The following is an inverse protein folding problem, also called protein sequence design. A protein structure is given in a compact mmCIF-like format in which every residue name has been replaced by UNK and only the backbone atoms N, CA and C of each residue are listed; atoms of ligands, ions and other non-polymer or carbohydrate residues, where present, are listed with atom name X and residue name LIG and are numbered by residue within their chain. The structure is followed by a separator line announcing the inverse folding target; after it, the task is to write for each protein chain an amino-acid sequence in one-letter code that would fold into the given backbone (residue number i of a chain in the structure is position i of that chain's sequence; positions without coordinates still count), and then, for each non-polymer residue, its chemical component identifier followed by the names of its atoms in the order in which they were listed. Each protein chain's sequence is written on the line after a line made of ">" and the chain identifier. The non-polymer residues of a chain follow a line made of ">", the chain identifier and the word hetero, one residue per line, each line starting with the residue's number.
data_IF_442697515434
#
_entry.id   IF_442697515434
#
_cell.length_a   1.000
_cell.length_b   1.000
_cell.length_c   1.000
_cell.angle_alpha   90.00
_cell.angle_beta   90.00
_cell.angle_gamma   90.00
#
_symmetry.space_group_name_H-M   'P 1'
#
loop_
_entity.id
_entity.type
_entity.pdbx_description
1 polymer ?
#
# COMPACT_ATOMS: atom_id res chain seq x y z
N UNK A 1 -18.69 -25.94 -1.45
CA UNK A 1 -17.97 -24.82 -1.86
C UNK A 1 -18.09 -25.20 -3.33
N UNK A 2 -18.76 -23.85 -3.76
CA UNK A 2 -18.52 -24.06 -5.23
C UNK A 2 -16.84 -23.52 -5.93
N UNK A 3 -16.46 -23.78 -6.61
CA UNK A 3 -14.77 -23.58 -7.02
C UNK A 3 -15.13 -22.38 -7.46
N UNK A 4 -14.27 -21.52 -7.49
CA UNK A 4 -14.17 -19.93 -8.17
C UNK A 4 -13.68 -20.81 -9.32
N UNK A 5 -14.98 -20.01 -11.08
CA UNK A 5 -14.44 -20.65 -11.89
C UNK A 5 -13.82 -19.23 -13.14
N UNK A 6 -12.78 -18.75 -12.45
CA UNK A 6 -11.92 -18.05 -13.08
C UNK A 6 -10.52 -18.51 -12.63
N UNK A 7 -9.58 -18.27 -13.17
CA UNK A 7 -8.09 -18.12 -13.29
C UNK A 7 -7.50 -17.20 -12.79
N UNK A 8 -7.11 -17.26 -11.59
CA UNK A 8 -6.12 -16.17 -10.80
C UNK A 8 -5.03 -16.24 -11.13
N UNK A 9 -4.95 -14.81 -11.19
CA UNK A 9 -2.85 -14.29 -11.43
C UNK A 9 -2.67 -13.65 -10.51
N UNK A 10 -2.54 -13.33 -9.23
CA UNK A 10 -1.64 -12.42 -8.39
C UNK A 10 -0.17 -11.71 -8.97
N UNK A 11 -0.63 -10.36 -9.01
CA UNK A 11 0.21 -9.86 -9.52
C UNK A 11 1.17 -8.81 -8.55
N UNK A 12 2.50 -9.28 -8.23
CA UNK A 12 3.59 -8.64 -7.09
C UNK A 12 4.56 -7.21 -7.33
N UNK A 13 3.95 -6.07 -6.79
CA UNK A 13 5.14 -5.18 -7.14
C UNK A 13 5.95 -5.37 -5.77
N UNK A 14 6.54 -4.09 -5.25
CA UNK A 14 7.82 -3.51 -4.54
C UNK A 14 7.23 -4.57 -2.73
N UNK A 15 5.86 -4.19 -2.62
CA UNK A 15 5.59 -5.17 -1.27
C UNK A 15 5.58 -6.67 -1.12
N UNK A 16 6.00 -7.47 -2.41
CA UNK A 16 5.78 -8.84 -2.02
C UNK A 16 6.87 -9.09 -2.90
N UNK A 17 8.06 -8.78 -2.99
CA UNK A 17 9.05 -8.61 -2.78
C UNK A 17 9.25 -9.12 -4.67
N UNK A 18 8.14 -8.34 -5.41
CA UNK A 18 8.07 -8.64 -7.14
C UNK A 18 7.28 -10.05 -7.04
N UNK A 19 6.29 -10.42 -6.29
CA UNK A 19 5.50 -11.41 -6.09
C UNK A 19 6.16 -12.84 -5.31
N UNK A 20 7.61 -12.78 -4.74
CA UNK A 20 8.41 -13.79 -4.28
C UNK A 20 7.27 -14.30 -3.08
N UNK A 21 7.04 -13.14 -2.20
CA UNK A 21 6.77 -13.36 -0.79
C UNK A 21 4.99 -13.95 -0.91
N UNK A 22 4.55 -14.30 -2.00
CA UNK A 22 2.78 -14.76 -2.48
C UNK A 22 3.35 -16.08 -3.06
N UNK A 23 4.71 -16.79 -3.66
CA UNK A 23 4.28 -18.07 -4.16
C UNK A 23 4.01 -19.48 -3.09
N UNK A 24 3.94 -19.13 -1.76
CA UNK A 24 3.63 -20.04 -0.49
C UNK A 24 2.18 -19.98 -0.88
N UNK A 25 1.19 -19.01 -1.60
CA UNK A 25 -0.56 -19.22 -1.68
C UNK A 25 -0.82 -20.14 -2.83
N UNK A 26 0.26 -20.08 -3.80
CA UNK A 26 -0.28 -20.96 -5.31
C UNK A 26 -0.70 -22.66 -4.81
N UNK A 27 -0.25 -22.93 -3.88
CA UNK A 27 -0.58 -24.30 -3.86
C UNK A 27 -1.96 -24.38 -2.82
N UNK A 28 -2.43 -23.15 -2.59
CA UNK A 28 -4.00 -23.33 -2.16
C UNK A 28 -4.89 -22.35 -3.12
N UNK A 29 -4.46 -22.08 -4.17
CA UNK A 29 -5.10 -21.35 -5.45
C UNK A 29 -4.85 -22.17 -6.52
N UNK A 30 -6.16 -23.28 -6.60
CA UNK A 30 -5.55 -23.93 -8.31
C UNK A 30 -5.88 -23.07 -9.34
N UNK A 31 -4.75 -23.64 -9.94
CA UNK A 31 -4.93 -22.60 -11.18
C UNK A 31 -4.30 -21.34 -11.29
N UNK A 32 -3.96 -21.04 -9.98
CA UNK A 32 -3.10 -19.14 -10.07
C UNK A 32 -1.71 -19.23 -10.51
N UNK A 33 -1.40 -17.94 -11.12
CA UNK A 33 0.08 -18.01 -10.96
C UNK A 33 0.22 -16.95 -10.52
N UNK A 34 1.59 -16.67 -9.97
CA UNK A 34 2.37 -15.22 -9.33
C UNK A 34 3.15 -14.92 -10.25
N UNK A 35 3.05 -13.40 -10.70
CA UNK A 35 4.09 -12.30 -11.29
C UNK A 35 4.40 -11.10 -10.80
N UNK A 36 5.21 -10.62 -11.34
CA UNK A 36 5.74 -9.25 -11.43
C UNK A 36 4.59 -8.51 -12.36
N UNK A 37 4.37 -7.21 -12.58
CA UNK A 37 3.95 -6.93 -13.72
C UNK A 37 4.84 -6.56 -14.84
N UNK A 38 4.54 -6.06 -15.78
CA UNK A 38 5.01 -6.30 -17.44
C UNK A 38 5.24 -7.35 -18.10
N UNK A 39 6.39 -8.23 -17.86
CA UNK A 39 6.30 -9.21 -19.40
C UNK A 39 5.72 -10.68 -18.68
N UNK A 40 5.98 -10.58 -17.16
CA UNK A 40 5.70 -11.92 -16.71
C UNK A 40 4.43 -11.95 -16.61
N UNK A 41 3.28 -10.75 -16.16
CA UNK A 41 2.19 -10.56 -16.23
C UNK A 41 1.08 -10.96 -17.69
N UNK A 42 2.15 -10.35 -18.71
CA UNK A 42 1.48 -10.63 -20.15
C UNK A 42 1.46 -12.17 -20.30
N UNK A 43 2.45 -12.84 -19.84
CA UNK A 43 3.02 -14.32 -20.05
C UNK A 43 1.76 -15.12 -19.67
N UNK A 44 1.46 -14.74 -18.06
CA UNK A 44 0.99 -15.38 -16.97
C UNK A 44 -1.04 -15.06 -17.62
N UNK A 45 -1.27 -14.18 -17.66
CA UNK A 45 -2.86 -13.74 -18.66
C UNK A 45 -2.84 -14.76 -20.08
N UNK A 46 -2.06 -14.46 -20.85
CA UNK A 46 -2.06 -15.25 -22.36
C UNK A 46 -2.25 -16.82 -21.64
N UNK A 47 -1.33 -17.06 -20.91
CA UNK A 47 -1.45 -18.68 -20.85
C UNK A 47 -2.34 -19.33 -20.11
N UNK A 48 -3.18 -18.43 -19.05
CA UNK A 48 -4.41 -18.47 -18.25
C UNK A 48 -5.62 -18.68 -19.64
N UNK A 49 -5.90 -16.96 -20.24
CA UNK A 49 -6.49 -17.59 -21.73
C UNK A 49 -6.65 -18.62 -22.41
N UNK A 50 -5.28 -19.33 -22.82
CA UNK A 50 -4.96 -20.68 -23.62
C UNK A 50 -5.73 -21.52 -22.76
N UNK A 51 -5.33 -21.72 -21.59
CA UNK A 51 -5.85 -22.87 -20.66
C UNK A 51 -7.24 -23.26 -20.72
N UNK A 52 -8.03 -22.73 -21.02
CA UNK A 52 -9.51 -22.85 -21.03
C UNK A 52 -10.63 -21.66 -21.38
N UNK A 53 -11.88 -21.89 -21.17
CA UNK A 53 -12.94 -20.35 -21.32
C UNK A 53 -12.96 -19.81 -20.19
N UNK A 54 -12.62 -20.13 -18.92
CA UNK A 54 -12.72 -19.45 -18.25
C UNK A 54 -12.18 -17.92 -18.00
N UNK A 55 -12.55 -16.88 -17.17
CA UNK A 55 -12.18 -15.25 -17.43
C UNK A 55 -10.91 -15.91 -16.40
N UNK A 56 -9.83 -15.06 -16.64
CA UNK A 56 -8.77 -14.72 -15.82
C UNK A 56 -8.47 -13.54 -14.86
N UNK A 57 -8.64 -13.77 -14.02
CA UNK A 57 -8.99 -12.25 -12.98
C UNK A 57 -7.69 -12.30 -12.48
N UNK A 58 -6.84 -11.19 -12.26
CA UNK A 58 -5.99 -10.21 -12.18
C UNK A 58 -6.23 -9.54 -11.11
N UNK A 59 -5.50 -9.87 -10.01
CA UNK A 59 -4.88 -9.31 -8.68
C UNK A 59 -4.07 -8.54 -8.08
N UNK A 60 -4.51 -7.00 -7.80
CA UNK A 60 -3.09 -6.34 -7.77
C UNK A 60 -2.94 -6.82 -6.12
N UNK A 61 -1.23 -7.44 -5.85
CA UNK A 61 -1.04 -7.30 -4.12
C UNK A 61 -0.45 -6.53 -3.06
N UNK A 62 -1.07 -5.37 -3.58
CA UNK A 62 -0.15 -4.53 -2.55
C UNK A 62 -1.80 -3.98 -1.31
N UNK A 63 -0.91 -3.54 -0.45
CA UNK A 63 -1.60 -2.64 0.59
C UNK A 63 -1.82 -1.16 -0.04
N UNK A 64 -2.13 -0.75 -1.05
CA UNK A 64 -1.86 0.76 -1.50
C UNK A 64 -0.50 1.77 -1.28
N UNK A 65 0.74 1.12 -1.22
CA UNK A 65 1.99 1.40 -1.42
C UNK A 65 2.03 1.63 -2.91
N UNK A 66 1.63 1.05 -3.68
CA UNK A 66 2.14 0.35 -5.14
C UNK A 66 0.81 1.26 -5.76
N UNK A 67 0.69 2.46 -5.85
CA UNK A 67 -0.49 2.28 -6.96
C UNK A 67 -0.26 2.90 -8.82
N UNK A 68 1.32 2.74 -9.14
CA UNK A 68 1.46 2.63 -10.30
C UNK A 68 1.95 1.40 -10.62
N UNK A 69 1.83 0.11 -9.67
CA UNK A 69 1.92 -1.17 -10.54
C UNK A 69 0.65 -1.53 -10.67
N UNK A 70 -0.72 -0.76 -9.90
CA UNK A 70 -1.84 -1.29 -10.15
C UNK A 70 -1.96 -0.35 -11.54
N UNK A 71 -1.87 0.93 -11.88
CA UNK A 71 -1.91 1.71 -13.08
C UNK A 71 -1.66 0.85 -14.42
N UNK A 72 -0.21 0.58 -14.28
CA UNK A 72 0.41 -0.63 -14.80
C UNK A 72 0.41 -2.06 -15.71
N UNK A 73 -0.39 -2.69 -14.46
CA UNK A 73 -1.28 -3.84 -14.92
C UNK A 73 -2.24 -3.52 -15.23
N UNK A 74 -3.06 -2.13 -15.27
CA UNK A 74 -4.26 -1.97 -15.46
C UNK A 74 -4.38 -1.54 -17.04
N UNK A 75 -3.17 -0.98 -17.90
CA UNK A 75 -2.47 -0.52 -18.78
C UNK A 75 -2.27 -1.68 -19.54
N UNK A 76 -1.69 -2.69 -19.33
CA UNK A 76 -1.37 -4.04 -19.41
C UNK A 76 -2.53 -4.95 -20.01
N UNK A 77 -3.43 -4.93 -19.11
CA UNK A 77 -4.65 -5.66 -19.11
C UNK A 77 -5.84 -5.38 -20.39
N UNK A 78 -5.56 -3.45 -20.81
CA UNK A 78 -6.37 -3.10 -21.42
C UNK A 78 -5.98 -3.24 -22.77
N UNK A 79 -4.54 -3.42 -23.05
CA UNK A 79 -4.24 -3.82 -24.23
C UNK A 79 -4.49 -5.36 -24.71
N UNK A 80 -4.47 -6.21 -23.90
CA UNK A 80 -4.74 -7.72 -24.01
C UNK A 80 -6.08 -7.81 -24.26
N UNK A 81 -7.08 -7.29 -23.32
CA UNK A 81 -8.47 -7.13 -23.56
C UNK A 81 -9.18 -6.64 -24.72
N UNK A 82 -8.20 -5.55 -25.52
CA UNK A 82 -8.64 -5.05 -26.95
C UNK A 82 -8.72 -6.37 -27.86
N UNK A 83 -8.14 -7.46 -27.51
CA UNK A 83 -7.26 -8.63 -28.41
C UNK A 83 -8.14 -9.62 -28.25
N UNK A 84 -7.22 -10.88 -28.06
CA UNK A 84 -7.93 -12.23 -27.17
C UNK A 84 -8.50 -12.61 -26.32
N UNK A 85 -8.32 -11.46 -25.16
CA UNK A 85 -9.16 -11.33 -23.69
C UNK A 85 -10.44 -10.95 -23.87
N UNK A 86 -10.79 -10.35 -24.46
CA UNK A 86 -11.87 -9.44 -24.73
C UNK A 86 -13.06 -10.28 -24.11
N UNK A 87 -13.98 -9.48 -23.08
CA UNK A 87 -14.72 -9.93 -22.04
C UNK A 87 -14.17 -10.86 -21.29
N UNK A 88 -13.12 -11.47 -21.54
CA UNK A 88 -12.51 -12.59 -20.44
C UNK A 88 -11.35 -12.12 -19.59
N UNK A 89 -11.17 -10.51 -19.48
CA UNK A 89 -10.12 -10.19 -18.44
C UNK A 89 -10.65 -9.13 -17.58
N UNK A 90 -10.36 -9.59 -16.16
CA UNK A 90 -11.07 -8.77 -15.72
C UNK A 90 -10.03 -8.61 -14.20
N UNK A 91 -10.06 -7.11 -13.81
CA UNK A 91 -8.82 -6.61 -12.79
C UNK A 91 -9.42 -6.18 -11.79
N UNK A 92 -9.23 -7.08 -10.89
CA UNK A 92 -9.91 -6.94 -8.85
C UNK A 92 -9.59 -5.75 -8.55
N UNK A 93 -10.30 -5.11 -7.35
CA UNK A 93 -9.52 -4.10 -6.44
C UNK A 93 -8.18 -4.68 -6.01
N UNK A 94 -7.76 -3.70 -5.77
CA UNK A 94 -6.17 -4.13 -4.80
C UNK A 94 -6.69 -5.15 -3.54
N UNK A 95 -5.50 -5.86 -3.20
CA UNK A 95 -5.95 -6.47 -1.96
C UNK A 95 -6.17 -5.93 -0.59
N UNK A 96 -6.30 -4.22 -1.01
CA UNK A 96 -6.13 -3.58 0.65
C UNK A 96 -5.53 -2.52 0.87
N UNK A 97 -5.27 -1.73 1.60
CA UNK A 97 -5.29 -0.06 1.40
C UNK A 97 -4.45 0.03 2.47
N UNK A 98 -3.44 1.20 2.39
CA UNK A 98 -2.67 2.40 3.70
C UNK A 98 -3.44 2.21 5.14
N UNK A 99 -4.64 2.24 4.86
CA UNK A 99 -5.49 1.96 6.42
C UNK A 99 -5.39 0.67 6.72
N UNK A 100 -5.59 -0.58 6.18
CA UNK A 100 -5.72 -1.74 6.44
C UNK A 100 -4.24 -2.16 7.40
N UNK A 101 -3.15 -1.44 6.22
CA UNK A 101 -1.91 -1.96 6.32
C UNK A 101 -1.71 -1.07 7.71
N UNK A 102 -1.78 0.41 7.92
CA UNK A 102 -1.84 0.81 9.77
C UNK A 102 -2.56 0.26 10.66
N UNK A 103 -3.27 -0.19 10.15
CA UNK A 103 -4.49 -1.13 11.59
C UNK A 103 -3.86 -2.58 11.55
N UNK A 104 -3.23 -2.95 10.66
CA UNK A 104 -2.39 -4.10 11.37
C UNK A 104 -0.83 -3.81 11.91
N UNK A 105 -0.39 -3.03 11.37
CA UNK A 105 0.66 -2.51 12.25
C UNK A 105 0.66 -1.69 13.46
N UNK A 106 -0.07 -1.21 13.80
CA UNK A 106 -0.83 -0.50 15.27
C UNK A 106 -1.20 -2.13 16.23
N UNK A 107 -1.73 -3.11 15.58
CA UNK A 107 -2.34 -4.37 16.43
C UNK A 107 -1.20 -4.96 16.75
N UNK A 108 -0.49 -4.80 15.66
CA UNK A 108 1.66 -5.27 15.99
C UNK A 108 1.97 -4.37 17.32
N UNK A 109 2.30 -3.54 17.10
CA UNK A 109 2.92 -2.42 17.74
C UNK A 109 2.29 -2.69 19.44
N UNK A 110 0.41 -2.67 19.13
CA UNK A 110 -0.24 -2.56 21.03
C UNK A 110 0.57 -4.05 21.16
N UNK A 111 0.73 -5.35 20.11
CA UNK A 111 0.93 -6.72 20.87
C UNK A 111 2.76 -6.94 21.14
N UNK A 112 3.26 -6.10 20.75
CA UNK A 112 4.93 -5.76 21.06
C UNK A 112 4.90 -5.13 22.08
N UNK A 113 4.41 -3.95 22.47
CA UNK A 113 4.18 -3.27 23.74
C UNK A 113 3.85 -4.54 25.36
N UNK A 114 2.79 -5.06 24.80
CA UNK A 114 2.09 -5.99 25.47
C UNK A 114 2.98 -7.18 26.27
N UNK A 115 4.15 -7.42 25.15
CA UNK A 115 4.75 -9.00 25.86
C UNK A 115 6.36 -8.42 26.09
N UNK A 116 6.15 -7.42 25.72
CA UNK A 116 8.15 -6.80 25.48
C UNK A 116 8.45 -5.01 25.84
N UNK A 117 7.94 -4.46 27.08
CA UNK A 117 7.67 -3.16 27.71
C UNK A 117 9.34 -2.91 27.17
N UNK A 118 9.08 -1.69 26.57
CA UNK A 118 10.62 -0.84 26.67
C UNK A 118 11.03 -1.44 25.00
N UNK A 119 10.60 -2.23 24.53
CA UNK A 119 11.16 -2.45 23.33
C UNK A 119 10.77 -1.66 22.22
N UNK A 120 11.25 -1.62 20.94
CA UNK A 120 11.66 -0.85 19.59
C UNK A 120 11.02 -1.60 18.83
N UNK A 121 10.03 -0.94 17.50
CA UNK A 121 9.81 -1.42 16.38
C UNK A 121 10.91 -1.09 15.23
N UNK A 122 10.75 -1.90 14.14
CA UNK A 122 11.21 -1.61 13.07
C UNK A 122 9.98 -2.54 12.44
N UNK A 123 9.55 -1.08 11.41
CA UNK A 123 8.85 -1.67 10.28
C UNK A 123 9.55 -1.45 9.22
N UNK A 124 9.77 -3.11 8.41
CA UNK A 124 10.54 -3.04 7.11
C UNK A 124 9.89 -3.80 6.02
N UNK A 125 10.35 -3.40 5.19
CA UNK A 125 10.31 -3.54 3.51
C UNK A 125 10.97 -3.35 2.53
N UNK A 126 10.56 -3.90 1.20
CA UNK A 126 11.98 -4.12 0.56
C UNK A 126 11.69 -2.52 -0.05
N UNK A 127 12.98 -1.93 -0.36
CA UNK A 127 13.39 -0.70 -0.98
C UNK A 127 12.78 -0.25 -1.87
N UNK A 128 11.76 0.69 -2.59
CA UNK A 128 11.62 1.36 -3.55
C UNK A 128 11.55 2.59 -4.12
N UNK A 129 11.03 2.93 -4.65
CA UNK A 129 11.61 4.78 -5.55
C UNK A 129 11.67 5.41 -4.16
N UNK A 130 11.91 6.38 -3.79
CA UNK A 130 12.20 7.45 -3.02
C UNK A 130 10.70 8.16 -2.29
N UNK A 131 9.77 7.99 -3.44
CA UNK A 131 8.11 8.40 -2.82
C UNK A 131 7.69 7.12 -2.19
N UNK A 132 7.35 6.03 -2.53
CA UNK A 132 7.07 5.12 -2.13
C UNK A 132 7.57 4.66 -0.63
N UNK A 133 8.95 5.06 -0.53
CA UNK A 133 9.67 5.08 0.81
C UNK A 133 9.66 5.66 1.95
N UNK A 134 9.19 7.07 1.11
CA UNK A 134 8.37 8.20 2.03
C UNK A 134 7.00 8.01 2.31
N UNK A 135 6.33 7.22 1.60
CA UNK A 135 5.18 6.56 2.13
C UNK A 135 4.93 5.77 3.65
N UNK A 136 6.01 4.60 3.56
CA UNK A 136 6.37 3.85 4.70
C UNK A 136 6.82 4.69 5.61
N UNK A 137 7.45 5.25 5.79
CA UNK A 137 7.70 6.56 7.06
C UNK A 137 6.63 7.34 7.33
N UNK A 138 5.72 7.99 6.67
CA UNK A 138 3.84 8.32 7.05
C UNK A 138 3.93 7.05 7.35
N UNK A 139 3.67 6.18 6.87
CA UNK A 139 2.84 4.41 7.48
C UNK A 139 3.57 4.68 9.30
N UNK A 140 4.49 4.79 9.52
CA UNK A 140 5.41 4.76 10.50
C UNK A 140 5.22 5.77 11.77
N UNK A 141 5.03 6.90 11.01
CA UNK A 141 4.58 8.01 11.90
C UNK A 141 3.00 7.43 12.51
N UNK A 142 2.26 7.34 11.80
CA UNK A 142 0.79 6.75 12.18
C UNK A 142 0.69 5.84 12.84
N UNK A 143 1.60 4.81 13.11
CA UNK A 143 1.80 3.47 14.08
C UNK A 143 2.47 4.54 15.14
N UNK A 144 3.07 5.56 15.03
CA UNK A 144 3.77 5.54 16.59
C UNK A 144 3.12 6.53 17.01
N UNK A 145 2.60 7.51 16.52
CA UNK A 145 1.40 8.52 16.73
C UNK A 145 0.02 7.29 17.57
N UNK A 146 -0.04 6.73 17.60
CA UNK A 146 -1.20 5.57 18.10
C UNK A 146 -1.25 5.15 19.60
N UNK A 147 -0.03 5.78 20.22
CA UNK A 147 -0.16 6.14 21.94
C UNK A 147 0.32 3.90 22.31
N UNK A 148 1.05 3.59 21.94
CA UNK A 148 1.81 2.30 22.57
C UNK A 148 2.94 2.95 23.40
N UNK A 149 3.85 4.21 23.10
CA UNK A 149 4.84 4.42 23.34
C UNK A 149 6.01 3.90 22.77
N UNK A 150 6.34 3.01 22.03
CA UNK A 150 7.60 2.20 21.32
C UNK A 150 7.90 3.58 20.01
N UNK A 151 9.67 3.28 20.25
CA UNK A 151 9.89 3.74 19.44
C UNK A 151 9.90 2.75 17.96
N UNK A 152 9.66 3.53 17.03
CA UNK A 152 9.20 3.29 15.71
C UNK A 152 10.31 3.14 14.52
N UNK A 153 11.12 2.89 14.08
CA UNK A 153 12.10 2.54 13.29
C UNK A 153 11.71 2.24 12.05
N UNK A 154 12.58 2.80 10.85
CA UNK A 154 12.15 2.05 9.34
C UNK A 154 13.18 1.61 8.50
N UNK A 155 13.28 0.51 7.84
CA UNK A 155 14.42 -0.05 7.00
C UNK A 155 13.53 -0.54 5.72
N UNK A 156 13.56 0.51 4.72
CA UNK A 156 13.39 0.07 2.99
C UNK A 156 14.68 -0.88 2.26
N UNK A 157 14.32 -1.70 2.69
CA UNK A 157 15.20 -2.96 2.64
C UNK A 157 15.53 -3.10 1.02
N UNK A 158 17.25 -2.73 1.00
CA UNK A 158 17.63 -3.00 -0.34
C UNK A 158 19.06 -4.31 -0.28
N UNK A 159 19.36 -4.32 0.80
CA UNK A 159 20.71 -5.24 1.44
C UNK A 159 20.14 -5.45 2.84
N UNK A 160 20.44 -6.77 3.65
CA UNK A 160 20.80 -6.94 5.30
C UNK A 160 21.30 -5.63 5.99
N UNK A 161 22.13 -5.17 5.42
CA UNK A 161 22.82 -4.35 6.29
C UNK A 161 21.78 -2.56 6.30
N UNK A 162 20.67 -2.52 5.21
CA UNK A 162 19.43 -1.40 5.67
C UNK A 162 18.93 -1.98 6.74
N UNK A 163 18.66 -3.21 7.19
CA UNK A 163 18.07 -3.77 8.00
C UNK A 163 18.45 -3.47 9.03
N UNK A 164 19.43 -3.74 9.42
CA UNK A 164 20.81 -4.12 10.75
C UNK A 164 21.11 -2.59 11.13
N UNK A 165 21.36 -1.51 9.90
CA UNK A 165 21.45 -0.20 10.41
C UNK A 165 19.99 0.36 11.14
N UNK A 166 18.75 0.05 10.60
CA UNK A 166 17.75 0.00 11.36
C UNK A 166 17.58 -0.27 12.58
N UNK A 167 17.84 -1.59 13.05
CA UNK A 167 17.82 -2.12 14.02
C UNK A 167 18.36 -1.01 15.06
N UNK A 168 20.13 -0.84 15.04
CA UNK A 168 20.81 -0.40 15.24
C UNK A 168 20.69 0.80 16.05
N UNK A 169 19.92 1.81 15.03
CA UNK A 169 19.25 2.84 15.41
C UNK A 169 18.56 3.06 16.17
N UNK A 170 17.48 2.13 15.85
CA UNK A 170 16.23 2.00 17.18
C UNK A 170 16.72 1.51 18.88
N UNK A 171 18.13 0.93 18.71
CA UNK A 171 18.94 0.46 20.02
C UNK A 171 19.26 1.42 20.16
N UNK A 172 20.38 2.64 19.74
CA UNK A 172 20.35 4.34 20.06
C UNK A 172 19.33 5.02 20.65
N UNK A 173 18.24 5.29 20.28
CA UNK A 173 17.12 5.62 20.62
C UNK A 173 16.57 5.50 22.31
N UNK A 174 17.49 4.20 22.94
CA UNK A 174 16.94 3.25 24.18
C UNK A 174 16.36 2.53 24.00
N UNK A 175 15.55 1.81 22.65
CA UNK A 175 15.07 0.29 23.06
C UNK A 175 16.18 -0.54 23.53
N UNK A 176 15.49 -1.95 24.80
CA UNK A 176 16.58 -2.77 24.75
C UNK A 176 16.45 -3.83 23.90
N UNK A 177 15.14 -4.01 23.71
CA UNK A 177 14.51 -5.20 22.87
C UNK A 177 14.14 -4.59 21.45
N UNK A 178 14.27 -5.25 20.15
CA UNK A 178 13.84 -4.54 18.59
C UNK A 178 13.01 -5.74 18.09
N UNK A 179 12.01 -5.28 17.81
CA UNK A 179 11.18 -6.30 16.97
C UNK A 179 10.88 -5.72 15.67
N UNK A 180 11.63 -7.22 14.70
CA UNK A 180 11.30 -6.31 12.90
C UNK A 180 9.80 -6.91 12.59
N UNK A 181 8.87 -6.20 12.28
CA UNK A 181 7.52 -6.20 11.68
C UNK A 181 7.74 -6.00 10.19
N UNK A 182 7.32 -7.05 9.55
CA UNK A 182 7.71 -6.75 7.73
C UNK A 182 5.86 -5.98 7.69
N UNK A 183 6.53 -4.93 6.80
CA UNK A 183 5.39 -3.52 6.47
C UNK A 183 4.93 -4.32 5.03
N UNK A 184 4.38 -5.70 4.74
CA UNK A 184 4.06 -6.07 3.16
C UNK A 184 3.78 -7.41 3.52
N UNK A 185 3.82 -8.37 2.25
CA UNK A 185 3.64 -9.77 2.58
C UNK A 185 4.79 -10.61 3.04
N UNK A 186 5.82 -10.62 3.39
CA UNK A 186 6.82 -10.81 3.86
C UNK A 186 6.66 -12.02 4.90
N UNK A 187 6.68 -13.25 5.15
CA UNK A 187 6.44 -14.65 5.91
C UNK A 187 7.40 -15.06 6.65
N UNK A 188 8.87 -14.55 5.91
CA UNK A 188 10.21 -15.49 6.24
C UNK A 188 11.05 -14.83 6.91
N UNK A 189 11.38 -14.94 8.14
CA UNK A 189 12.38 -14.30 8.31
C UNK A 189 13.37 -13.75 8.23
N UNK A 190 13.98 -12.27 8.07
CA UNK A 190 15.22 -11.81 7.36
C UNK A 190 16.38 -12.60 7.90
N UNK A 191 17.51 -13.20 7.34
CA UNK A 191 18.83 -13.60 7.92
C UNK A 191 18.73 -13.38 9.11
N UNK A 192 19.94 -14.20 10.03
CA UNK A 192 20.11 -13.27 11.31
C UNK A 192 21.37 -12.22 11.53
N UNK A 193 21.58 -12.46 10.24
CA UNK A 193 22.65 -11.13 10.06
C UNK A 193 21.99 -9.51 10.13
N UNK A 194 20.74 -9.88 9.43
CA UNK A 194 20.06 -8.35 8.54
C UNK A 194 19.26 -8.13 10.31
N UNK A 195 18.72 -9.40 11.02
CA UNK A 195 18.26 -9.13 12.07
C UNK A 195 19.50 -8.20 13.08
N UNK A 196 20.58 -8.63 13.35
CA UNK A 196 21.72 -8.20 14.07
C UNK A 196 21.08 -8.28 15.73
N UNK A 197 20.29 -9.36 16.17
CA UNK A 197 20.08 -9.86 17.14
C UNK A 197 18.82 -9.38 17.31
N UNK A 198 17.61 -8.29 16.62
CA UNK A 198 16.44 -8.19 16.56
C UNK A 198 15.65 -9.27 16.60
N UNK A 199 14.37 -9.67 17.14
CA UNK A 199 12.95 -10.51 16.75
C UNK A 199 12.47 -10.18 15.80
N UNK A 200 11.77 -11.36 15.17
CA UNK A 200 11.40 -11.27 14.20
C UNK A 200 9.52 -11.64 14.45
N UNK A 201 8.69 -10.38 14.16
CA UNK A 201 7.20 -10.36 14.37
C UNK A 201 6.59 -11.78 13.88
N UNK A 202 7.01 -12.28 12.69
CA UNK A 202 5.99 -12.74 11.68
C UNK A 202 5.75 -12.46 10.91
N UNK A 203 4.49 -13.26 9.95
CA UNK A 203 3.39 -12.52 9.30
C UNK A 203 2.63 -11.76 9.48
N UNK A 204 2.58 -10.24 9.12
CA UNK A 204 0.89 -9.37 8.96
C UNK A 204 -0.13 -9.80 9.21
N UNK A 205 -0.76 -10.90 8.03
CA UNK A 205 -1.69 -12.06 8.66
C UNK A 205 -0.91 -13.07 8.21
N UNK A 206 -2.25 -14.07 8.45
CA UNK A 206 -1.56 -15.56 8.34
C UNK A 206 -1.79 -16.33 7.36
N UNK A 207 -1.49 -17.07 6.37
CA UNK A 207 -1.88 -17.43 4.69
C UNK A 207 -3.47 -17.84 4.77
N UNK A 208 -4.06 -18.13 5.67
CA UNK A 208 -5.76 -18.59 5.76
C UNK A 208 -6.28 -17.37 6.02
N UNK A 209 -5.70 -16.38 6.03
CA UNK A 209 -6.33 -14.40 6.50
C UNK A 209 -6.24 -14.38 4.94
N UNK A 210 -4.90 -13.84 4.61
CA UNK A 210 -4.54 -13.79 3.58
C UNK A 210 -5.23 -14.16 2.02
N UNK A 211 -5.26 -15.60 2.05
CA UNK A 211 -6.56 -16.02 0.86
C UNK A 211 -7.50 -16.21 1.04
N UNK A 212 -8.79 -15.65 2.09
CA UNK A 212 -10.01 -15.54 2.34
C UNK A 212 -9.78 -14.13 1.59
N UNK A 213 -9.18 -13.07 1.51
CA UNK A 213 -9.30 -12.09 1.32
C UNK A 213 -9.13 -12.07 0.06
N UNK A 214 -7.88 -12.87 -0.37
CA UNK A 214 -7.91 -13.17 -2.14
C UNK A 214 -9.21 -13.93 -2.65
N UNK A 215 -9.86 -14.78 -2.59
CA UNK A 215 -11.25 -14.92 -3.02
C UNK A 215 -12.41 -14.16 -2.67
N UNK A 216 -12.49 -13.49 -1.52
CA UNK A 216 -13.30 -12.34 -1.93
C UNK A 216 -13.08 -11.53 -2.77
N UNK A 217 -11.66 -11.39 -3.23
CA UNK A 217 -11.65 -10.13 -4.40
C UNK A 217 -11.41 -10.50 -5.93
N UNK A 218 -10.89 -12.27 -5.71
CA UNK A 218 -11.57 -12.87 -7.07
C UNK A 218 -12.86 -13.06 -7.32
N UNK A 219 -13.82 -13.39 -6.34
CA UNK A 219 -15.23 -13.49 -6.40
C UNK A 219 -15.69 -12.13 -6.58
N UNK A 220 -15.65 -11.03 -6.38
CA UNK A 220 -16.11 -9.92 -6.51
C UNK A 220 -16.06 -9.27 -7.80
N UNK A 221 -14.55 -9.48 -8.39
CA UNK A 221 -13.97 -9.03 -9.76
C UNK A 221 -14.49 -9.99 -10.93
N UNK A 222 -14.79 -11.09 -10.29
CA UNK A 222 -15.85 -12.46 -11.14
C UNK A 222 -17.48 -12.09 -11.49
N UNK A 223 -18.20 -11.47 -10.30
CA UNK A 223 -18.97 -11.02 -10.27
C UNK A 223 -19.18 -10.07 -11.10
N UNK A 224 -18.11 -8.24 -10.84
CA UNK A 224 -18.76 -7.64 -11.84
C UNK A 224 -18.23 -7.65 -13.00
N UNK A 225 -17.46 -9.06 -13.48
CA UNK A 225 -17.06 -8.99 -15.10
C UNK A 225 -18.39 -9.47 -15.94
N UNK A 226 -19.46 -10.44 -14.68
CA UNK A 226 -20.88 -10.85 -15.42
C UNK A 226 -21.42 -9.85 -15.60
N UNK A 227 -21.55 -8.90 -15.51
CA UNK A 227 -22.42 -7.67 -15.51
C UNK A 227 -21.65 -6.26 -16.19
N UNK A 228 -20.48 -6.76 -16.85
CA UNK A 228 -20.27 -5.88 -18.16
C UNK A 228 -19.08 -4.97 -17.32
N UNK A 229 -18.37 -5.13 -16.03
CA UNK A 229 -17.88 -4.56 -15.48
C UNK A 229 -16.31 -4.87 -15.48
N UNK A 230 -14.94 -4.61 -15.95
CA UNK A 230 -13.87 -5.66 -16.11
C UNK A 230 -12.54 -4.82 -14.74
N UNK A 231 -13.22 -3.90 -14.25
CA UNK A 231 -12.33 -2.82 -13.25
C UNK A 231 -11.19 -2.10 -14.43
N UNK A 232 -10.77 -2.25 -15.23
CA UNK A 232 -9.38 -1.74 -15.96
C UNK A 232 -9.60 -0.46 -15.49
N UNK A 233 -10.43 0.43 -16.48
CA UNK A 233 -10.82 1.66 -16.04
C UNK A 233 -10.26 2.48 -14.71
N UNK A 234 -11.19 1.92 -13.71
CA UNK A 234 -10.49 2.14 -12.28
C UNK A 234 -9.20 1.56 -11.87
N UNK A 235 -8.56 0.77 -12.54
CA UNK A 235 -7.12 0.50 -12.25
C UNK A 235 -6.32 1.42 -12.85
N UNK A 236 -6.55 2.41 -13.90
CA UNK A 236 -5.90 3.03 -14.29
C UNK A 236 -5.42 4.36 -14.16
N UNK A 237 -6.58 4.66 -13.38
CA UNK A 237 -6.95 6.16 -12.03
C UNK A 237 -6.03 5.74 -10.75
N UNK A 238 -5.18 4.43 -10.64
CA UNK A 238 -4.71 4.21 -9.21
C UNK A 238 -3.78 5.05 -9.18
N UNK A 239 -2.99 5.30 -10.13
CA UNK A 239 -2.07 6.56 -9.61
C UNK A 239 -2.14 7.96 -9.21
N UNK A 240 -3.61 8.25 -9.97
CA UNK A 240 -3.89 10.03 -9.91
C UNK A 240 -4.26 10.41 -8.60
N UNK A 241 -4.68 9.28 -7.27
CA UNK A 241 -5.33 9.69 -6.47
C UNK A 241 -4.24 9.61 -5.55
N UNK A 242 -2.86 9.57 -5.68
CA UNK A 242 -1.96 9.80 -4.55
C UNK A 242 -1.13 11.37 -5.04
N UNK A 243 -1.45 12.52 -4.27
CA UNK A 243 -0.98 13.50 -4.46
C UNK A 243 0.73 13.83 -4.23
N UNK A 244 1.26 12.93 -5.18
CA UNK A 244 2.79 13.56 -5.38
C UNK A 244 2.24 14.67 -6.75
N UNK A 245 2.90 16.09 -6.06
CA UNK A 245 3.27 16.96 -6.91
C UNK A 245 4.05 16.84 -7.79
N UNK A 246 3.78 16.29 -9.00
CA UNK A 246 4.66 15.90 -10.26
C UNK A 246 5.20 17.41 -10.36
N UNK A 247 6.38 17.43 -10.00
CA UNK A 247 7.48 18.50 -10.54
C UNK A 247 7.65 18.27 -11.75
N UNK A 248 7.33 18.91 -13.18
CA UNK A 248 7.76 19.12 -14.01
C UNK A 248 9.02 19.89 -13.91
N UNK A 249 10.01 19.51 -13.92
CA UNK A 249 10.84 20.67 -14.19
C UNK A 249 10.89 20.76 -15.44
N UNK A 250 10.25 21.79 -15.73
CA UNK A 250 10.66 22.53 -17.17
C UNK A 250 10.63 21.94 -18.61
N UNK A 251 9.70 21.64 -19.14
CA UNK A 251 9.86 22.33 -20.74
C UNK A 251 8.54 23.12 -21.12
N UNK A 252 9.12 24.47 -21.34
CA UNK A 252 8.25 25.49 -21.69
C UNK A 252 8.03 24.98 -23.36
N UNK A 253 6.50 25.17 -23.65
CA UNK A 253 6.01 25.36 -24.58
C UNK A 253 4.97 24.70 -25.18
N UNK A 254 3.43 24.65 -24.73
CA UNK A 254 2.51 24.69 -25.48
C UNK A 254 1.04 24.92 -24.73
N UNK A 255 0.62 26.29 -25.02
CA UNK A 255 -0.64 25.74 -23.80
C UNK A 255 -1.90 25.03 -24.65
N UNK A 256 -2.49 24.70 -23.93
CA UNK A 256 -3.59 23.76 -23.86
C UNK A 256 -4.85 24.71 -23.13
N UNK A 257 -5.13 25.39 -23.41
CA UNK A 257 -6.34 26.04 -22.11
C UNK A 257 -7.81 24.83 -22.53
N UNK A 258 -7.62 24.85 -21.03
CA UNK A 258 -9.06 23.95 -20.70
C UNK A 258 -10.07 24.49 -19.96
N UNK A 259 -11.19 24.69 -20.45
CA UNK A 259 -12.38 25.41 -20.01
C UNK A 259 -13.26 25.17 -19.09
N UNK A 260 -12.69 25.41 -17.24
CA UNK A 260 -13.22 24.78 -16.36
C UNK A 260 -14.41 25.93 -15.82
N UNK A 261 -15.59 25.77 -16.88
CA UNK A 261 -16.66 26.91 -15.66
C UNK A 261 -17.22 26.06 -14.83
N UNK A 262 -17.52 25.83 -13.91
CA UNK A 262 -18.31 25.56 -12.72
C UNK A 262 -17.80 26.98 -11.45
N UNK A 263 -18.57 28.04 -12.19
CA UNK A 263 -18.53 29.04 -10.49
C UNK A 263 -19.72 28.68 -10.35
N UNK A 264 -19.57 28.34 -8.83
CA UNK A 264 -20.56 28.61 -7.47
C UNK A 264 -20.45 29.56 -6.59
N UNK A 265 -21.45 30.94 -6.96
CA UNK A 265 -21.14 32.02 -5.79
C UNK A 265 -21.79 31.50 -4.74
N UNK A 266 -20.97 31.63 -3.25
CA UNK A 266 -20.49 31.49 -2.51
C UNK A 266 -20.65 32.70 -1.38
N UNK A 267 -21.44 33.73 -1.25
CA UNK A 267 -21.53 34.86 -1.08
C UNK A 267 -21.83 34.51 0.38
N UNK A 268 -20.74 34.92 1.55
CA UNK A 268 -20.85 35.14 2.73
C UNK A 268 -20.66 36.45 2.92
N UNK A 269 -21.51 36.74 4.02
CA UNK A 269 -21.79 38.25 4.58
C UNK A 269 -20.45 38.36 5.92
N UNK A 270 -20.22 38.65 5.65
CA UNK A 270 -18.53 39.31 6.91
C UNK A 270 -19.45 40.37 7.68
N UNK A 271 -20.02 40.02 8.64
CA UNK A 271 -20.30 41.04 9.64
C UNK A 271 -18.95 41.36 10.24
N UNK A 272 -18.93 42.78 10.25
CA UNK A 272 -17.93 43.44 11.03
C UNK A 272 -18.28 43.92 12.41
N UNK A 273 -17.64 43.19 13.92
CA UNK A 273 -17.94 43.46 15.00
C UNK A 273 -17.35 45.01 15.02
N UNK A 274 -17.81 46.11 15.80
CA UNK A 274 -17.11 47.09 15.93
C UNK A 274 -15.78 46.90 17.60
N UNK A 275 -15.06 47.68 17.33
CA UNK A 275 -13.88 47.86 17.94
C UNK A 275 -14.40 48.81 18.92
N UNK A 276 -14.35 48.85 20.35
CA UNK A 276 -14.08 49.83 21.61
C UNK A 276 -13.12 49.96 22.18
N UNK A 277 -13.15 51.47 22.52
CA UNK A 277 -11.97 52.00 22.55
C UNK A 277 -11.74 51.77 24.31
N UNK A 278 -10.09 51.87 24.23
CA UNK A 278 -9.31 51.64 25.43
C UNK A 278 -9.48 52.74 26.30
N UNK A 279 -9.69 52.41 27.46
CA UNK A 279 -9.78 53.80 28.88
C UNK A 279 -8.65 53.10 29.46
N UNK A 280 -7.81 53.94 29.79
CA UNK A 280 -7.30 55.24 31.08
C UNK A 280 -6.65 53.86 32.38
N UNK A 281 -5.02 54.04 32.15
CA UNK A 281 -4.59 53.51 33.53
C UNK A 281 -4.68 54.78 34.66
N UNK A 282 -4.44 54.42 35.92
CA UNK A 282 -4.16 55.44 36.48
C UNK A 282 -2.73 53.85 37.76
N UNK A 283 -1.72 55.03 38.10
CA UNK A 283 -0.23 54.62 38.48
C UNK A 283 -0.40 55.35 40.00
N UNK A 284 0.54 54.21 40.96
CA UNK A 284 0.90 54.07 42.09
C UNK A 284 0.65 54.71 43.02
N UNK A 285 0.12 53.75 44.32
CA UNK A 285 0.55 54.54 45.76
C UNK A 285 1.30 53.64 46.59
N UNK A 286 2.16 54.01 47.26
CA UNK A 286 3.15 53.48 48.25
C UNK A 286 2.32 53.35 49.44
N UNK A 287 3.25 52.12 49.80
CA UNK A 287 3.63 51.97 51.48
C UNK A 287 4.06 50.27 51.57
#
# INVERSE_FOLDING_TARGET
>A
MAGSHVRPVLVGGHESARGADLERLRGALPGAAVCAPGRSLQDAVRAGLAAGPEPVVVLPMTWGRDPVMVADTARTLRWLAAGSGRGRIALADQFGTVDHLVALLRAAATRTAARHPGAGLVLAAPGADPFDDAELHRVAHLVRTFGTGLEIGVACVVTDADLARAVHRVRLLGAQDVVVVPAGFAAAAPSADALDGAAFFGPLLSDTALLRIVRERLAAAEHDLQHGHDGIEDGLEADHGHGYAHSHAGLEGAGHEHPHGHGHPHTHPHRAAPVAPASGAPAPARA
#
